data_IF_518010417346
#
_entry.id   IF_518010417346
#
_cell.length_a   1.000
_cell.length_b   1.000
_cell.length_c   1.000
_cell.angle_alpha   90.00
_cell.angle_beta   90.00
_cell.angle_gamma   90.00
#
_symmetry.space_group_name_H-M   'P 1'
#
loop_
_entity.id
_entity.type
_entity.pdbx_description
1 polymer ?
#
# COMPACT_ATOMS: atom_id res chain seq x y z
N UNK A 1 -5.53 -10.38 -22.24
CA UNK A 1 -3.99 -11.71 -22.74
C UNK A 1 -3.46 -11.70 -21.43
N UNK A 2 -3.44 -13.43 -20.62
CA UNK A 2 -2.70 -13.61 -19.46
C UNK A 2 -1.42 -14.23 -19.68
N UNK A 3 -0.27 -13.52 -19.14
CA UNK A 3 0.89 -13.99 -19.06
C UNK A 3 1.21 -15.30 -18.23
N UNK A 4 1.75 -16.41 -18.18
CA UNK A 4 1.71 -17.42 -17.78
C UNK A 4 3.75 -17.70 -17.52
N UNK A 5 3.74 -17.73 -16.11
CA UNK A 5 4.88 -18.10 -15.07
C UNK A 5 4.39 -19.99 -14.42
N UNK A 6 5.81 -20.66 -14.70
CA UNK A 6 5.90 -21.66 -13.47
C UNK A 6 6.91 -21.35 -12.53
N UNK A 7 6.45 -21.89 -10.99
CA UNK A 7 7.36 -21.98 -10.08
C UNK A 7 7.41 -23.22 -9.12
N UNK A 8 8.51 -23.76 -9.14
CA UNK A 8 9.11 -24.67 -8.08
C UNK A 8 9.19 -24.30 -7.17
N UNK A 9 8.76 -25.18 -6.33
CA UNK A 9 8.29 -25.30 -4.64
C UNK A 9 9.07 -26.19 -4.39
N UNK A 10 10.27 -26.13 -3.85
CA UNK A 10 11.34 -26.78 -3.26
C UNK A 10 11.30 -27.13 -1.38
N UNK A 11 10.08 -26.41 -0.74
CA UNK A 11 9.62 -27.24 0.34
C UNK A 11 8.54 -27.96 0.02
N UNK A 12 8.40 -29.16 0.16
CA UNK A 12 7.47 -29.93 0.04
C UNK A 12 6.16 -30.03 1.21
N UNK A 13 6.57 -29.28 2.31
CA UNK A 13 5.73 -29.01 2.93
C UNK A 13 4.79 -27.75 2.81
N UNK A 14 5.85 -26.69 2.21
CA UNK A 14 4.79 -25.82 1.90
C UNK A 14 3.90 -25.71 0.81
N UNK A 15 4.73 -26.67 -0.09
CA UNK A 15 3.60 -26.95 -1.37
C UNK A 15 2.28 -27.64 -1.07
N UNK A 16 2.21 -28.42 0.27
CA UNK A 16 1.29 -29.28 0.28
C UNK A 16 0.66 -28.26 1.49
N UNK A 17 0.87 -27.39 1.75
CA UNK A 17 -0.32 -26.85 2.64
C UNK A 17 -1.04 -25.62 2.02
N UNK A 18 -0.24 -25.51 0.92
CA UNK A 18 -1.19 -24.57 -0.34
C UNK A 18 -2.30 -25.05 -0.79
N UNK A 19 -1.51 -26.42 -1.56
CA UNK A 19 -2.53 -27.00 -1.79
C UNK A 19 -3.86 -27.28 -0.87
N UNK A 20 -3.71 -27.46 0.39
CA UNK A 20 -4.74 -27.70 1.53
C UNK A 20 -5.86 -26.60 1.66
N UNK A 21 -4.90 -25.67 1.20
CA UNK A 21 -5.33 -24.42 1.70
C UNK A 21 -6.58 -24.22 0.55
N UNK A 22 -6.00 -24.22 -0.92
CA UNK A 22 -6.25 -24.15 -1.81
C UNK A 22 -7.66 -24.89 -2.28
N UNK A 23 -7.87 -26.40 -1.68
CA UNK A 23 -8.79 -26.84 -1.77
C UNK A 23 -9.87 -26.67 -0.35
N UNK A 24 -9.30 -26.07 0.77
CA UNK A 24 -10.39 -25.71 1.50
C UNK A 24 -10.98 -25.01 1.42
N UNK A 25 -10.40 -23.32 0.78
CA UNK A 25 -11.13 -22.09 0.32
C UNK A 25 -11.98 -22.15 -0.76
N UNK A 26 -11.87 -23.28 -2.00
CA UNK A 26 -12.70 -23.64 -2.94
C UNK A 26 -11.91 -22.68 -4.45
N UNK A 27 -10.52 -22.33 -3.78
CA UNK A 27 -10.02 -21.51 -4.87
C UNK A 27 -8.37 -21.85 -5.89
N UNK A 28 -7.90 -21.73 -7.06
CA UNK A 28 -6.99 -22.01 -7.32
C UNK A 28 -5.55 -21.35 -6.38
N UNK A 29 -4.72 -22.49 -6.19
CA UNK A 29 -3.03 -22.23 -5.81
C UNK A 29 -3.11 -20.93 -6.37
N UNK A 30 -3.15 -20.91 -7.74
CA UNK A 30 -2.15 -19.58 -8.43
C UNK A 30 -2.92 -18.06 -7.91
N UNK A 31 -4.58 -18.60 -7.31
CA UNK A 31 -4.84 -16.80 -6.75
C UNK A 31 -4.12 -16.88 -5.62
N UNK A 32 -3.89 -17.73 -4.31
CA UNK A 32 -3.23 -17.47 -3.32
C UNK A 32 -1.86 -17.11 -3.80
N UNK A 33 -1.10 -18.00 -4.78
CA UNK A 33 0.45 -17.18 -4.97
C UNK A 33 0.25 -15.66 -5.22
N UNK A 34 -1.12 -15.51 -6.30
CA UNK A 34 -0.57 -13.97 -6.73
C UNK A 34 -1.13 -12.84 -5.61
N UNK A 35 -2.01 -13.47 -4.93
CA UNK A 35 -2.27 -12.41 -3.42
C UNK A 35 -0.56 -12.09 -2.63
N UNK A 36 -0.45 -13.59 -2.07
CA UNK A 36 1.08 -13.70 -1.77
C UNK A 36 2.09 -12.66 -2.36
N UNK A 37 2.24 -13.13 -3.57
CA UNK A 37 3.20 -11.87 -4.08
C UNK A 37 2.74 -10.58 -4.34
N UNK A 38 1.65 -10.02 -4.52
CA UNK A 38 1.28 -9.00 -4.58
C UNK A 38 1.48 -8.20 -3.23
N UNK A 39 1.28 -8.91 -2.01
CA UNK A 39 1.28 -8.24 -0.88
C UNK A 39 3.42 -8.29 -0.59
N UNK A 40 3.81 -8.97 -1.14
CA UNK A 40 5.12 -8.77 -0.88
C UNK A 40 6.11 -7.48 -1.75
N UNK A 41 5.34 -7.92 -2.76
CA UNK A 41 5.71 -6.22 -3.71
C UNK A 41 5.23 -5.16 -3.24
N UNK A 42 4.04 -4.92 -2.59
CA UNK A 42 3.28 -3.57 -1.65
C UNK A 42 4.84 -3.53 -0.60
N UNK A 43 4.87 -4.49 0.00
CA UNK A 43 5.69 -4.49 1.26
C UNK A 43 6.78 -3.82 1.41
N UNK A 44 7.27 -4.24 -0.29
CA UNK A 44 8.64 -4.04 -0.60
C UNK A 44 8.92 -2.30 -1.01
N UNK A 45 7.74 -1.89 -1.70
CA UNK A 45 7.44 -0.28 -2.12
C UNK A 45 7.40 0.53 -0.84
N UNK A 46 6.36 -0.21 -0.04
CA UNK A 46 6.33 0.54 1.13
C UNK A 46 7.82 1.10 1.64
N UNK A 47 8.58 -0.15 2.19
CA UNK A 47 10.28 -0.28 2.75
C UNK A 47 10.77 0.74 1.59
N UNK A 48 10.53 1.16 0.63
CA UNK A 48 11.61 2.06 -0.39
C UNK A 48 11.01 3.42 -0.40
N UNK A 49 9.46 3.68 -0.31
CA UNK A 49 9.22 5.25 0.55
C UNK A 49 9.40 5.52 1.55
N UNK A 50 9.25 4.70 2.75
CA UNK A 50 9.54 5.18 3.92
C UNK A 50 10.77 5.98 4.31
N UNK A 51 11.49 6.00 3.98
CA UNK A 51 13.05 6.69 3.86
C UNK A 51 12.65 8.34 3.10
N UNK A 52 11.74 8.36 1.91
CA UNK A 52 11.45 9.77 0.92
C UNK A 52 10.37 10.47 2.08
N UNK A 53 9.27 9.68 2.92
CA UNK A 53 8.83 9.75 3.96
C UNK A 53 8.85 10.28 4.87
N UNK A 54 9.77 9.86 5.28
CA UNK A 54 11.02 10.08 6.50
C UNK A 54 11.63 11.60 6.47
N UNK A 55 12.27 11.89 5.16
CA UNK A 55 13.03 13.05 4.81
C UNK A 55 11.99 13.81 4.46
N UNK A 56 10.79 13.63 3.91
CA UNK A 56 10.10 15.09 3.38
C UNK A 56 9.14 15.75 4.36
N UNK A 57 9.21 14.73 5.85
CA UNK A 57 8.67 14.90 7.04
C UNK A 57 9.17 15.89 7.79
N UNK A 58 10.50 15.02 7.90
CA UNK A 58 12.12 16.05 8.18
C UNK A 58 11.89 17.20 7.79
N UNK A 59 12.18 17.76 6.68
CA UNK A 59 12.22 18.64 6.06
C UNK A 59 10.52 19.68 6.57
N UNK A 60 9.73 19.10 6.58
CA UNK A 60 8.32 19.98 6.84
C UNK A 60 8.78 20.77 8.27
N UNK A 61 9.12 19.44 9.12
CA UNK A 61 9.29 20.04 10.60
C UNK A 61 10.47 20.86 10.58
N UNK A 62 11.33 21.15 10.02
CA UNK A 62 12.38 22.07 9.68
C UNK A 62 12.23 23.34 9.52
N UNK A 63 11.11 23.17 8.19
CA UNK A 63 10.71 24.78 7.74
C UNK A 63 9.11 25.08 8.83
N UNK A 64 9.11 24.56 9.83
CA UNK A 64 8.01 25.17 10.87
C UNK A 64 6.68 24.49 10.48
N UNK A 65 6.72 23.47 10.14
CA UNK A 65 5.55 22.83 9.73
C UNK A 65 4.19 22.66 10.46
N UNK A 66 2.72 22.72 9.92
CA UNK A 66 2.04 22.96 10.74
C UNK A 66 0.95 21.76 10.00
N UNK A 67 0.32 21.16 11.62
CA UNK A 67 -0.75 19.60 11.36
C UNK A 67 -1.87 20.54 10.26
N UNK A 68 -2.32 19.21 8.90
CA UNK A 68 -3.05 19.25 8.39
C UNK A 68 -4.83 19.95 9.07
N UNK A 69 -5.57 19.61 10.20
CA UNK A 69 -6.44 19.96 10.56
C UNK A 69 -6.08 21.95 11.08
N UNK A 70 -4.95 22.51 11.30
CA UNK A 70 -5.05 23.67 11.21
C UNK A 70 -5.02 24.27 9.92
N UNK A 71 -4.71 23.56 9.05
CA UNK A 71 -4.36 24.03 7.51
C UNK A 71 -5.91 24.11 6.94
N UNK A 72 -6.97 22.96 7.34
CA UNK A 72 -7.65 22.63 7.05
C UNK A 72 -8.73 24.23 6.99
N UNK A 73 -9.00 23.85 8.36
CA UNK A 73 -9.63 24.79 8.54
C UNK A 73 -9.80 26.15 8.01
N UNK A 74 -8.49 26.82 8.06
CA UNK A 74 -7.99 28.10 7.53
C UNK A 74 -8.37 28.29 6.12
N UNK A 75 -8.24 26.82 5.19
CA UNK A 75 -8.74 26.44 3.74
C UNK A 75 -10.62 26.29 3.69
N UNK A 76 -11.15 26.04 4.70
CA UNK A 76 -12.46 26.30 4.65
C UNK A 76 -12.82 27.41 4.77
N UNK A 77 -12.48 28.19 5.88
CA UNK A 77 -12.84 29.67 6.04
C UNK A 77 -12.50 30.65 5.01
N UNK A 78 -11.52 30.10 4.06
CA UNK A 78 -11.07 31.09 3.34
C UNK A 78 -11.93 30.96 1.96
N UNK A 79 -11.94 29.19 1.43
CA UNK A 79 -13.14 28.94 0.67
C UNK A 79 -14.73 29.67 0.40
N UNK A 80 -14.68 29.53 2.08
CA UNK A 80 -16.44 30.10 2.18
C UNK A 80 -16.35 31.84 1.70
N UNK A 81 -15.35 32.41 2.37
CA UNK A 81 -15.25 33.66 2.35
C UNK A 81 -14.96 34.64 0.95
N UNK A 82 -14.27 33.61 -0.01
CA UNK A 82 -14.23 33.52 -1.73
C UNK A 82 -15.85 33.27 -1.98
N UNK A 83 -16.43 32.58 -1.39
CA UNK A 83 -18.15 32.56 -2.45
C UNK A 83 -18.90 33.47 -2.07
N UNK A 84 -18.80 34.03 -0.92
CA UNK A 84 -20.04 35.47 0.00
C UNK A 84 -19.36 36.70 -0.65
N UNK A 85 -17.89 36.47 -1.72
CA UNK A 85 -17.41 38.16 -1.70
C UNK A 85 -17.93 38.29 -3.42
N UNK A 86 -18.58 37.36 -3.87
CA UNK A 86 -19.24 37.34 -5.61
C UNK A 86 -20.93 37.76 -5.60
#
# INVERSE_FOLDING_TARGET
>A
MSRKMTVVFHDEGLYTSLKVEAARNHIPASAIISAAVREWLENREDAELLPLIESAHSEWQEKGGRPWPEIEREFIVRRTETTYRQ
#
